data_IF_311902260014
#
_entry.id   IF_311902260014
#
_cell.length_a   1.000
_cell.length_b   1.000
_cell.length_c   1.000
_cell.angle_alpha   90.00
_cell.angle_beta   90.00
_cell.angle_gamma   90.00
#
_symmetry.space_group_name_H-M   'P 1'
#
loop_
_entity.id
_entity.type
_entity.pdbx_description
1 polymer ?
#
# COMPACT_ATOMS: atom_id res chain seq x y z
N UNK A 1 1.97 26.87 15.91
CA UNK A 1 3.57 26.43 15.00
C UNK A 1 4.00 25.00 15.34
N UNK A 2 3.80 24.26 14.36
CA UNK A 2 4.85 23.05 14.80
C UNK A 2 6.47 23.55 13.99
N UNK A 3 7.42 22.56 14.61
CA UNK A 3 8.35 21.62 14.16
C UNK A 3 9.04 20.85 15.27
N UNK A 4 9.12 19.91 15.31
CA UNK A 4 10.70 18.54 15.30
C UNK A 4 11.39 18.77 16.21
N UNK A 5 10.97 18.04 17.29
CA UNK A 5 11.88 17.63 17.99
C UNK A 5 12.65 16.27 17.99
N UNK A 6 13.76 15.66 17.31
CA UNK A 6 14.16 14.15 17.73
C UNK A 6 15.57 14.51 18.27
N UNK A 7 16.30 14.16 19.47
CA UNK A 7 17.34 14.64 19.87
C UNK A 7 18.31 13.49 19.61
N UNK A 8 19.55 13.80 19.73
CA UNK A 8 21.07 13.07 18.71
C UNK A 8 21.47 12.12 19.45
N UNK A 9 21.67 11.54 18.21
CA UNK A 9 21.60 9.50 18.61
C UNK A 9 23.14 9.71 18.57
N UNK A 10 24.15 9.50 19.72
CA UNK A 10 25.01 8.90 19.96
C UNK A 10 25.41 7.59 19.88
N UNK A 11 25.98 7.18 19.30
CA UNK A 11 26.57 5.65 19.04
C UNK A 11 25.88 4.20 19.60
N UNK A 12 24.33 4.11 19.19
CA UNK A 12 23.55 3.08 18.88
C UNK A 12 23.87 2.56 17.74
N UNK A 13 24.26 1.33 16.89
CA UNK A 13 24.09 0.13 15.52
C UNK A 13 22.63 0.70 15.57
N UNK A 14 22.48 1.32 14.20
CA UNK A 14 21.49 1.52 13.76
C UNK A 14 20.96 0.02 13.99
N UNK A 15 19.56 -0.24 13.86
CA UNK A 15 19.21 -1.67 13.99
C UNK A 15 18.60 -2.06 12.47
N UNK A 16 18.57 -3.48 12.29
CA UNK A 16 17.99 -4.22 11.14
C UNK A 16 17.10 -3.12 10.80
N UNK A 17 16.87 -2.71 9.71
CA UNK A 17 15.55 -2.74 8.64
C UNK A 17 14.79 -1.45 9.13
N UNK A 18 16.03 -0.33 9.40
CA UNK A 18 15.16 1.08 9.71
C UNK A 18 14.38 1.85 8.48
N UNK A 19 13.15 1.75 8.46
CA UNK A 19 12.43 2.44 7.18
C UNK A 19 12.65 3.66 7.55
N UNK A 20 12.63 4.48 6.29
CA UNK A 20 12.80 6.30 6.09
C UNK A 20 12.08 6.38 4.74
N UNK A 21 11.97 7.97 5.24
CA UNK A 21 10.72 8.61 4.35
C UNK A 21 11.72 10.02 4.51
N UNK A 22 12.19 10.19 2.98
CA UNK A 22 12.13 11.71 2.94
C UNK A 22 11.96 12.24 1.44
N UNK A 23 10.74 13.39 1.35
CA UNK A 23 10.17 13.44 0.47
C UNK A 23 9.52 12.26 -0.50
N UNK A 24 9.62 12.10 -1.73
CA UNK A 24 8.67 11.34 -2.52
C UNK A 24 9.45 9.67 -2.34
N UNK A 25 10.75 9.66 -1.76
CA UNK A 25 11.52 8.51 -1.58
C UNK A 25 10.97 7.43 0.02
N UNK A 26 11.01 6.21 -0.33
CA UNK A 26 11.00 5.28 0.58
C UNK A 26 11.64 4.33 0.52
N UNK A 27 12.26 3.25 1.30
CA UNK A 27 13.18 2.88 1.24
C UNK A 27 13.69 1.65 3.07
N UNK A 28 14.06 0.52 2.81
CA UNK A 28 14.93 0.00 3.49
C UNK A 28 16.59 -0.34 3.51
N UNK A 29 17.26 0.33 4.16
CA UNK A 29 18.66 -0.10 4.49
C UNK A 29 18.63 -1.43 4.94
N UNK A 30 19.07 -2.32 4.41
CA UNK A 30 19.53 -3.61 4.62
C UNK A 30 21.06 -3.67 5.51
N UNK A 31 21.25 -3.77 6.85
CA UNK A 31 22.75 -4.02 7.06
C UNK A 31 23.51 -5.60 7.16
N UNK A 32 24.38 -5.53 6.69
CA UNK A 32 24.88 -7.26 6.43
C UNK A 32 25.92 -7.18 7.54
N UNK A 33 26.27 -6.56 8.40
CA UNK A 33 27.66 -6.46 9.28
C UNK A 33 28.89 -6.37 8.58
N UNK A 34 29.35 -6.20 7.36
CA UNK A 34 30.74 -5.48 6.92
C UNK A 34 30.61 -4.21 5.88
N UNK A 35 31.83 -3.99 6.78
CA UNK A 35 32.11 -2.07 6.13
C UNK A 35 31.79 -2.05 4.70
N UNK A 36 31.63 -2.92 3.90
CA UNK A 36 31.96 -2.72 2.07
C UNK A 36 30.78 -3.10 1.29
N UNK A 37 29.43 -3.64 2.33
CA UNK A 37 28.24 -4.24 1.18
C UNK A 37 27.15 -3.78 1.60
N UNK A 38 26.55 -2.71 2.05
CA UNK A 38 25.17 -2.29 2.40
C UNK A 38 24.33 -2.10 1.07
N UNK A 39 23.24 -2.69 1.52
CA UNK A 39 22.34 -2.55 0.30
C UNK A 39 21.07 -0.80 0.61
N UNK A 40 20.83 -0.41 -0.61
CA UNK A 40 19.74 0.33 0.19
C UNK A 40 18.54 -0.12 -1.09
N UNK A 41 17.18 -0.90 -0.94
CA UNK A 41 16.13 -0.58 -1.22
C UNK A 41 15.25 0.01 -1.25
N UNK A 42 14.66 0.49 -2.09
CA UNK A 42 13.46 1.61 -2.59
C UNK A 42 12.48 1.03 -2.22
N UNK A 43 11.44 1.12 -0.91
CA UNK A 43 9.97 0.72 -1.04
C UNK A 43 8.83 0.95 -1.78
N UNK A 44 9.03 2.26 -2.65
CA UNK A 44 8.30 2.88 -3.46
C UNK A 44 8.63 2.99 -4.88
N UNK A 45 7.84 3.26 -5.94
CA UNK A 45 7.25 3.07 -7.17
C UNK A 45 7.76 5.17 -7.28
N UNK A 46 9.32 4.85 -7.77
CA UNK A 46 9.28 6.41 -8.25
C UNK A 46 8.78 6.13 -10.13
N UNK A 47 7.70 6.80 -10.08
CA UNK A 47 6.91 7.20 -11.16
C UNK A 47 7.73 8.47 -11.99
N UNK A 48 8.94 8.87 -11.41
CA UNK A 48 9.69 9.57 -12.39
C UNK A 48 10.69 9.28 -13.00
N UNK A 49 11.22 8.88 -13.86
CA UNK A 49 11.94 8.30 -14.86
C UNK A 49 13.63 8.56 -13.70
N UNK A 50 13.54 9.74 -13.95
CA UNK A 50 14.87 10.11 -12.78
C UNK A 50 14.62 9.72 -11.23
N UNK A 51 15.62 9.41 -10.64
CA UNK A 51 16.00 9.15 -8.75
C UNK A 51 17.03 9.83 -8.79
N UNK A 52 16.45 10.83 -7.40
CA UNK A 52 17.42 11.37 -7.09
C UNK A 52 18.05 10.45 -5.59
N UNK A 53 19.28 10.56 -5.53
CA UNK A 53 19.45 9.44 -3.92
C UNK A 53 20.72 10.95 -3.66
N UNK A 54 20.47 11.28 -2.38
CA UNK A 54 21.07 12.21 -1.70
C UNK A 54 22.16 11.21 -0.98
N UNK A 55 23.78 12.04 -1.36
CA UNK A 55 24.52 10.84 -1.39
C UNK A 55 24.78 10.79 0.58
N UNK A 56 24.45 12.22 0.94
CA UNK A 56 24.45 12.10 2.38
C UNK A 56 23.47 10.87 3.56
N UNK A 57 22.71 10.54 2.84
CA UNK A 57 22.73 8.35 3.01
C UNK A 57 22.72 7.57 2.74
N UNK A 58 23.80 7.98 2.14
CA UNK A 58 25.27 6.31 1.81
C UNK A 58 26.26 6.67 2.87
N UNK A 59 26.21 7.83 3.79
CA UNK A 59 27.32 8.49 4.98
C UNK A 59 26.49 8.10 6.42
N UNK A 60 25.57 7.29 6.55
CA UNK A 60 24.79 7.80 8.01
C UNK A 60 25.58 6.75 8.49
N UNK A 61 26.64 5.48 8.63
CA UNK A 61 27.09 4.50 9.13
C UNK A 61 28.53 4.89 9.00
N UNK A 62 29.76 5.54 8.10
CA UNK A 62 31.08 5.58 8.31
C UNK A 62 31.25 6.44 9.53
N UNK A 63 31.91 5.60 10.06
CA UNK A 63 32.13 6.55 11.51
C UNK A 63 33.73 7.58 10.94
N UNK A 64 34.47 6.92 10.15
CA UNK A 64 35.60 7.65 9.72
C UNK A 64 35.50 8.90 8.80
N UNK A 65 35.65 9.93 10.17
CA UNK A 65 35.24 11.18 9.91
C UNK A 65 36.30 11.77 8.94
N UNK A 66 37.00 12.05 8.39
CA UNK A 66 37.44 12.18 6.59
C UNK A 66 37.01 12.90 5.87
N UNK A 67 37.20 14.84 5.00
CA UNK A 67 37.04 15.29 4.04
C UNK A 67 36.96 14.15 2.84
N UNK A 68 35.64 13.67 2.50
CA UNK A 68 35.21 13.46 0.95
C UNK A 68 35.85 13.75 0.05
N UNK A 69 36.81 13.58 -1.05
CA UNK A 69 37.21 13.78 -2.15
C UNK A 69 36.59 12.90 -2.68
N UNK A 70 35.02 13.49 -3.62
CA UNK A 70 34.43 12.36 -4.70
C UNK A 70 35.54 12.36 -5.89
N UNK A 71 36.00 10.78 -5.41
CA UNK A 71 36.87 10.27 -6.85
C UNK A 71 35.80 9.28 -6.94
N UNK A 72 35.14 9.72 -8.05
CA UNK A 72 34.83 9.56 -9.28
C UNK A 72 33.96 7.73 -9.55
N UNK A 73 34.01 6.85 -8.45
CA UNK A 73 33.83 5.42 -8.68
C UNK A 73 32.54 5.06 -8.79
N UNK A 74 31.62 5.17 -9.56
CA UNK A 74 30.46 5.21 -9.86
C UNK A 74 30.69 3.98 -11.00
N UNK A 75 29.71 2.73 -10.81
CA UNK A 75 30.25 1.82 -11.55
C UNK A 75 28.83 0.75 -11.61
N UNK A 76 28.64 -0.18 -12.71
CA UNK A 76 27.96 -0.99 -13.20
C UNK A 76 26.19 -0.78 -13.28
N UNK A 77 26.03 0.34 -13.97
CA UNK A 77 24.76 0.41 -13.83
C UNK A 77 23.69 -0.58 -14.56
N UNK A 78 23.01 -0.67 -14.23
CA UNK A 78 22.09 -2.09 -14.54
C UNK A 78 20.82 -1.04 -14.94
N UNK A 79 20.37 -0.78 -16.41
CA UNK A 79 18.94 -0.39 -16.62
C UNK A 79 19.10 1.25 -16.11
N UNK A 80 20.20 2.06 -16.72
CA UNK A 80 20.00 3.53 -16.31
C UNK A 80 21.48 3.58 -16.51
N UNK A 81 21.44 5.16 -16.66
CA UNK A 81 22.86 6.04 -16.73
C UNK A 81 22.65 6.97 -15.55
N UNK A 82 23.57 7.69 -14.96
CA UNK A 82 23.51 8.58 -14.18
C UNK A 82 23.97 9.95 -14.93
N UNK A 83 24.00 11.30 -14.30
CA UNK A 83 24.35 12.56 -14.73
C UNK A 83 25.11 12.54 -14.49
N UNK A 84 26.19 13.35 -15.14
CA UNK A 84 27.44 13.85 -14.36
C UNK A 84 27.52 14.68 -13.24
N UNK A 85 28.26 13.90 -12.04
CA UNK A 85 28.56 14.37 -10.72
C UNK A 85 29.34 15.60 -11.03
N UNK A 86 27.98 16.65 -10.21
CA UNK A 86 28.13 18.16 -9.68
C UNK A 86 28.76 18.78 -8.39
N UNK A 87 30.23 18.91 -8.35
CA UNK A 87 30.58 18.52 -7.33
C UNK A 87 30.56 19.60 -5.86
N UNK A 88 29.14 20.10 -5.65
CA UNK A 88 28.56 20.84 -5.04
C UNK A 88 27.30 20.22 -4.76
N UNK A 89 27.15 19.57 -5.34
CA UNK A 89 25.43 18.96 -5.25
C UNK A 89 25.94 17.88 -4.68
N UNK A 90 25.27 17.23 -3.42
CA UNK A 90 25.20 16.10 -3.00
C UNK A 90 24.28 14.82 -3.21
N UNK A 91 23.57 14.77 -4.07
CA UNK A 91 22.85 13.95 -4.86
C UNK A 91 23.06 13.24 -6.38
N UNK A 92 23.24 12.26 -6.30
CA UNK A 92 23.32 11.09 -7.49
C UNK A 92 22.12 11.04 -8.10
N UNK A 93 22.24 11.35 -9.48
CA UNK A 93 20.83 11.89 -10.28
C UNK A 93 20.99 10.62 -11.13
N UNK A 94 19.91 9.43 -10.88
CA UNK A 94 19.61 8.38 -11.45
C UNK A 94 18.80 8.41 -12.33
N UNK A 95 18.79 8.42 -14.07
CA UNK A 95 17.76 8.43 -14.65
C UNK A 95 17.62 6.47 -15.57
N UNK A 96 16.68 6.21 -14.96
CA UNK A 96 15.91 4.75 -15.58
C UNK A 96 16.19 4.81 -17.78
N UNK A 97 16.63 3.48 -18.10
CA UNK A 97 16.77 3.13 -19.63
C UNK A 97 15.44 2.80 -19.74
N UNK A 98 14.83 1.72 -18.97
CA UNK A 98 13.47 1.08 -18.79
C UNK A 98 13.02 1.20 -17.31
N UNK A 99 11.74 1.88 -17.09
CA UNK A 99 10.99 2.06 -16.37
C UNK A 99 10.31 0.70 -15.75
N UNK A 100 10.22 -0.24 -16.43
CA UNK A 100 9.45 -1.59 -16.90
C UNK A 100 10.40 -2.77 -15.91
N UNK A 101 12.03 -2.79 -15.89
CA UNK A 101 12.47 -3.61 -15.79
C UNK A 101 13.83 -3.19 -14.00
N UNK A 102 13.84 -3.77 -13.42
CA UNK A 102 14.89 -3.58 -12.36
C UNK A 102 15.78 -2.74 -12.70
N UNK A 103 16.24 -1.75 -11.91
CA UNK A 103 17.41 -0.62 -12.16
C UNK A 103 18.72 -1.22 -11.14
N UNK A 104 20.06 -1.21 -11.09
CA UNK A 104 20.69 -1.33 -10.21
C UNK A 104 22.11 0.02 -10.33
N UNK A 105 22.24 0.18 -9.05
CA UNK A 105 23.53 1.01 -9.22
C UNK A 105 24.30 0.61 -8.44
N UNK A 106 25.61 0.66 -8.79
CA UNK A 106 26.81 0.32 -7.65
C UNK A 106 27.42 1.71 -7.77
N UNK A 107 27.78 1.91 -6.24
CA UNK A 107 28.69 3.16 -6.06
C UNK A 107 29.74 2.83 -5.22
N UNK A 108 30.84 3.60 -5.54
CA UNK A 108 32.33 3.39 -4.60
C UNK A 108 32.75 4.68 -4.00
N UNK A 109 32.28 4.95 -2.64
CA UNK A 109 33.02 6.12 -1.78
C UNK A 109 34.47 5.93 -1.63
N UNK A 110 35.17 6.48 -1.98
CA UNK A 110 36.56 6.72 -0.93
C UNK A 110 37.19 8.02 -0.51
N UNK A 111 37.44 7.55 0.45
CA UNK A 111 38.45 8.44 1.40
C UNK A 111 40.26 8.38 1.34
N UNK A 112 40.68 9.03 2.07
CA UNK A 112 41.66 9.00 2.43
C UNK A 112 42.05 8.04 3.31
N UNK A 113 41.04 6.80 3.99
CA UNK A 113 41.31 6.02 5.16
C UNK A 113 40.48 4.53 4.68
N UNK A 114 39.44 4.32 3.35
CA UNK A 114 39.75 3.31 2.42
C UNK A 114 38.35 3.32 1.36
N UNK A 115 38.15 2.33 0.89
CA UNK A 115 37.31 2.21 -0.08
C UNK A 115 35.45 1.58 1.04
N UNK A 116 34.40 2.28 0.38
CA UNK A 116 33.48 1.82 1.16
C UNK A 116 32.64 1.63 -0.33
N UNK A 117 31.79 0.17 -0.68
CA UNK A 117 30.87 0.42 -1.70
C UNK A 117 29.26 -0.24 -1.11
N UNK A 118 28.21 0.35 -1.86
CA UNK A 118 27.30 -0.36 -1.73
C UNK A 118 26.15 -0.35 -3.16
N UNK A 119 25.16 -0.84 -3.01
CA UNK A 119 24.36 -1.49 -4.17
C UNK A 119 23.28 -0.45 -3.84
N UNK A 120 22.94 0.19 -5.10
CA UNK A 120 20.91 1.08 -4.75
C UNK A 120 20.14 -0.14 -5.61
N UNK A 121 19.17 -0.58 -4.87
CA UNK A 121 18.72 -1.35 -6.05
C UNK A 121 17.17 -0.33 -6.12
N UNK A 122 16.75 -0.44 -7.32
CA UNK A 122 15.61 0.35 -7.63
C UNK A 122 15.16 -0.15 -8.32
N UNK A 123 13.52 -0.96 -7.67
CA UNK A 123 12.57 -1.79 -8.10
C UNK A 123 11.78 -1.38 -9.18
N UNK A 124 11.16 -2.04 -10.04
CA UNK A 124 10.65 -1.78 -11.38
C UNK A 124 9.49 -1.17 -11.05
N UNK A 125 9.07 0.66 -12.02
CA UNK A 125 8.10 0.71 -12.04
C UNK A 125 6.94 -0.35 -12.36
N UNK A 126 6.20 -1.01 -12.03
CA UNK A 126 5.20 -1.76 -11.98
C UNK A 126 4.14 -0.66 -12.90
N UNK A 127 4.41 -1.25 -14.59
CA UNK A 127 3.36 -0.37 -15.24
C UNK A 127 1.80 -1.49 -14.89
N UNK A 128 1.05 -0.32 -15.30
CA UNK A 128 0.01 -0.75 -14.34
C UNK A 128 -0.86 -2.25 -14.68
N UNK A 129 0.19 -3.20 -12.91
CA UNK A 129 -0.43 -4.66 -13.89
C UNK A 129 -1.47 -5.11 -12.60
N UNK A 130 -2.35 -5.17 -13.44
CA UNK A 130 -3.39 -6.07 -13.02
C UNK A 130 -2.99 -7.18 -12.02
N UNK A 131 -2.88 -6.82 -10.43
CA UNK A 131 -2.68 -8.12 -9.74
C UNK A 131 -3.76 -8.83 -9.08
N UNK A 132 -3.62 -9.45 -9.10
CA UNK A 132 -4.59 -10.96 -7.78
C UNK A 132 -3.71 -11.28 -6.76
N UNK A 133 -3.85 -10.44 -5.64
CA UNK A 133 -3.17 -10.71 -4.69
C UNK A 133 -4.30 -11.60 -3.33
N UNK A 134 -3.54 -13.23 -2.43
CA UNK A 134 -4.32 -13.74 -1.59
C UNK A 134 -3.83 -14.04 -0.68
N UNK A 135 -4.41 -13.42 0.88
CA UNK A 135 -3.88 -13.80 2.04
C UNK A 135 -4.20 -15.50 2.35
N UNK A 136 -5.35 -15.64 1.57
CA UNK A 136 -6.11 -17.10 2.21
C UNK A 136 -6.07 -16.67 3.61
N UNK A 137 -5.40 -17.02 4.77
CA UNK A 137 -6.09 -16.71 6.12
C UNK A 137 -4.61 -16.83 7.07
N UNK A 138 -4.79 -16.41 8.59
CA UNK A 138 -4.35 -15.42 8.97
C UNK A 138 -4.68 -13.92 8.85
N UNK A 139 -4.04 -13.50 9.75
CA UNK A 139 -4.34 -11.79 9.92
C UNK A 139 -2.95 -11.20 8.70
N UNK A 140 -3.55 -10.49 7.47
CA UNK A 140 -2.42 -10.29 6.30
C UNK A 140 -2.58 -9.04 6.29
N UNK A 141 -1.45 -8.25 5.80
CA UNK A 141 -0.98 -6.91 5.39
C UNK A 141 -1.30 -7.06 3.35
N UNK A 142 -1.97 -6.94 2.86
CA UNK A 142 -2.16 -6.84 1.61
C UNK A 142 -1.99 -5.83 1.00
N UNK A 143 -0.87 -4.81 -0.13
CA UNK A 143 -0.95 -4.00 -0.61
C UNK A 143 -0.38 -4.33 -2.07
N UNK A 144 -1.58 -3.45 -3.13
CA UNK A 144 -1.39 -3.76 -4.33
C UNK A 144 -0.76 -2.75 -4.73
N UNK A 145 -0.28 -3.16 -6.05
CA UNK A 145 0.42 -2.49 -7.06
C UNK A 145 -0.09 -0.82 -7.55
N UNK A 146 0.22 -0.50 -8.92
CA UNK A 146 -0.74 0.69 -9.39
C UNK A 146 -1.24 -0.06 -10.28
N UNK A 147 -2.20 0.27 -11.10
CA UNK A 147 -3.19 -0.39 -11.93
C UNK A 147 -4.05 -1.06 -10.98
N UNK A 148 -5.43 -1.78 -11.63
CA UNK A 148 -6.54 -2.25 -11.14
C UNK A 148 -6.20 -3.72 -10.65
N UNK A 149 -6.02 -3.44 -9.19
CA UNK A 149 -5.92 -5.08 -8.92
C UNK A 149 -7.08 -5.92 -8.15
N UNK A 150 -6.97 -6.79 -7.91
CA UNK A 150 -7.87 -7.49 -6.79
C UNK A 150 -7.31 -7.95 -5.63
N UNK A 151 -7.62 -7.76 -4.69
CA UNK A 151 -7.34 -7.88 -3.08
C UNK A 151 -7.95 -8.52 -2.65
N UNK A 152 -7.74 -10.17 -1.93
CA UNK A 152 -8.70 -10.98 -1.34
C UNK A 152 -7.84 -11.32 -0.10
N UNK A 153 -8.22 -10.76 1.14
CA UNK A 153 -7.75 -10.91 2.07
C UNK A 153 -7.84 -12.26 2.23
N UNK A 154 -9.01 -12.83 2.87
CA UNK A 154 -9.74 -14.30 3.18
C UNK A 154 -9.82 -14.61 4.24
N UNK A 155 -9.57 -15.58 5.25
CA UNK A 155 -9.98 -15.77 6.86
C UNK A 155 -9.16 -14.91 7.61
N UNK A 156 -9.88 -13.84 8.26
CA UNK A 156 -8.92 -13.05 9.68
C UNK A 156 -9.18 -11.84 9.32
N UNK A 157 -8.56 -11.13 10.40
CA UNK A 157 -8.83 -9.94 9.94
C UNK A 157 -7.74 -8.72 9.25
N UNK A 158 -7.56 -8.63 7.93
CA UNK A 158 -6.75 -7.91 7.11
C UNK A 158 -6.40 -6.56 6.81
N UNK A 159 -5.64 -6.17 6.83
CA UNK A 159 -4.83 -4.58 6.60
C UNK A 159 -4.88 -4.22 5.04
N UNK A 160 -5.88 -4.04 3.83
CA UNK A 160 -5.66 -4.19 2.76
C UNK A 160 -5.17 -2.86 1.92
N UNK A 161 -4.69 -2.29 0.76
CA UNK A 161 -4.47 -1.16 0.22
C UNK A 161 -4.15 -1.50 -1.19
N UNK A 162 -4.96 -0.53 -2.23
CA UNK A 162 -5.24 -0.82 -3.54
C UNK A 162 -3.98 -0.25 -3.72
N UNK A 163 -4.15 1.14 -3.33
CA UNK A 163 -3.09 2.26 -4.41
C UNK A 163 -3.78 3.08 -5.28
N UNK A 164 -2.81 3.11 -6.58
CA UNK A 164 -3.30 3.91 -7.38
C UNK A 164 -4.40 2.74 -8.77
N UNK A 165 -5.47 3.12 -8.89
CA UNK A 165 -6.39 2.33 -9.92
C UNK A 165 -7.52 2.20 -9.57
N UNK A 166 -8.39 1.12 -10.44
CA UNK A 166 -9.83 1.28 -9.58
C UNK A 166 -9.44 -0.51 -9.48
N UNK A 167 -9.61 -0.37 -8.00
CA UNK A 167 -9.36 -1.73 -7.28
C UNK A 167 -10.60 -2.44 -6.58
N UNK A 168 -10.29 -3.58 -6.84
CA UNK A 168 -11.33 -4.78 -6.00
C UNK A 168 -11.07 -5.59 -5.10
N UNK A 169 -11.28 -4.95 -4.08
CA UNK A 169 -11.32 -5.83 -2.80
C UNK A 169 -12.68 -7.19 -2.42
N UNK A 170 -12.44 -8.20 -3.02
CA UNK A 170 -13.09 -9.62 -2.78
C UNK A 170 -13.04 -10.17 -1.27
N UNK A 171 -14.66 -10.66 -1.25
CA UNK A 171 -15.01 -11.27 0.04
C UNK A 171 -15.87 -12.57 -0.47
N UNK A 172 -15.63 -13.55 -0.18
CA UNK A 172 -16.37 -14.71 -0.86
C UNK A 172 -17.52 -15.43 0.08
N UNK A 173 -16.57 -14.73 1.29
CA UNK A 173 -17.59 -14.83 2.47
C UNK A 173 -18.35 -13.70 3.77
N UNK A 174 -19.22 -13.70 4.31
CA UNK A 174 -19.13 -12.69 5.66
C UNK A 174 -18.62 -12.86 6.66
N UNK A 175 -17.98 -14.41 7.01
CA UNK A 175 -17.25 -14.99 7.89
C UNK A 175 -15.97 -14.72 8.05
N UNK A 176 -15.22 -14.03 6.62
CA UNK A 176 -13.73 -14.29 6.58
C UNK A 176 -13.25 -13.37 7.42
N UNK A 177 -13.56 -12.10 7.97
CA UNK A 177 -13.30 -11.76 9.34
C UNK A 177 -13.62 -10.06 9.14
N UNK A 178 -13.33 -9.28 9.40
CA UNK A 178 -12.99 -7.81 9.54
C UNK A 178 -11.92 -6.92 9.04
N UNK A 179 -12.04 -6.63 8.00
CA UNK A 179 -10.80 -6.00 7.12
C UNK A 179 -10.78 -4.80 7.17
N UNK A 180 -9.78 -3.82 7.03
CA UNK A 180 -9.42 -2.48 7.20
C UNK A 180 -9.11 -2.11 5.99
N UNK A 181 -9.68 -1.38 5.06
CA UNK A 181 -9.21 -0.99 3.81
C UNK A 181 -8.70 0.36 4.00
N UNK A 182 -7.59 0.72 3.39
CA UNK A 182 -7.38 2.06 4.20
C UNK A 182 -7.16 3.14 3.18
N UNK A 183 -7.54 2.55 1.91
CA UNK A 183 -7.19 3.62 0.79
C UNK A 183 -8.85 3.85 -0.27
N UNK A 184 -9.75 3.30 0.36
CA UNK A 184 -10.94 3.13 -0.74
C UNK A 184 -11.25 4.56 -1.22
N UNK A 185 -11.23 4.21 -2.42
CA UNK A 185 -11.53 5.49 -3.35
C UNK A 185 -13.29 5.36 -4.06
N UNK A 186 -13.36 6.45 -4.97
CA UNK A 186 -14.84 6.51 -5.78
C UNK A 186 -14.52 5.27 -6.87
N UNK A 187 -13.74 4.78 -7.14
CA UNK A 187 -13.14 4.29 -8.71
C UNK A 187 -13.62 2.23 -7.98
N UNK A 188 -13.04 2.53 -6.69
CA UNK A 188 -13.09 0.99 -6.40
C UNK A 188 -14.51 0.25 -6.14
N UNK A 189 -14.13 -0.91 -6.00
CA UNK A 189 -15.24 -1.66 -6.21
C UNK A 189 -15.20 -2.91 -4.79
N UNK A 190 -16.20 -3.15 -4.26
CA UNK A 190 -16.35 -4.14 -3.55
C UNK A 190 -16.84 -5.37 -3.64
N UNK A 191 -16.50 -6.54 -4.32
CA UNK A 191 -16.47 -7.72 -4.54
C UNK A 191 -17.35 -8.63 -3.66
N UNK A 192 -18.53 -9.56 -3.76
CA UNK A 192 -18.86 -10.31 -3.06
C UNK A 192 -19.76 -11.39 -3.47
N UNK A 193 -19.06 -12.37 -3.33
CA UNK A 193 -19.46 -13.38 -3.71
C UNK A 193 -21.14 -13.98 -3.37
N UNK A 194 -21.97 -14.16 -4.52
CA UNK A 194 -23.37 -14.53 -4.07
C UNK A 194 -23.81 -15.52 -3.29
N UNK A 195 -22.86 -16.59 -3.85
CA UNK A 195 -23.24 -17.89 -3.25
C UNK A 195 -22.60 -18.18 -1.81
N UNK A 196 -21.42 -17.13 -1.69
CA UNK A 196 -20.98 -17.48 -0.16
C UNK A 196 -21.42 -16.26 0.90
N UNK A 197 -22.34 -15.78 0.30
CA UNK A 197 -23.21 -14.60 1.05
C UNK A 197 -24.49 -14.77 1.38
N UNK A 198 -25.44 -15.26 0.39
CA UNK A 198 -26.72 -16.40 0.31
C UNK A 198 -27.37 -14.74 0.09
N UNK A 199 -28.43 -14.84 1.24
CA UNK A 199 -29.56 -13.91 1.18
C UNK A 199 -30.47 -13.09 -0.07
N UNK A 200 -30.40 -14.36 -1.07
CA UNK A 200 -31.14 -14.05 -2.20
C UNK A 200 -29.93 -12.84 -2.99
N UNK A 201 -28.89 -12.35 -3.36
CA UNK A 201 -27.69 -11.77 -3.98
C UNK A 201 -28.09 -12.33 -5.35
N UNK A 202 -27.82 -11.47 -6.08
CA UNK A 202 -27.93 -12.12 -7.68
C UNK A 202 -27.02 -11.50 -8.54
N UNK A 203 -25.83 -12.45 -8.91
CA UNK A 203 -24.49 -12.13 -10.09
C UNK A 203 -24.56 -10.63 -10.58
N UNK A 204 -24.38 -9.93 -11.15
CA UNK A 204 -24.09 -8.57 -12.24
C UNK A 204 -25.74 -7.64 -11.78
N UNK A 205 -26.52 -8.33 -10.82
CA UNK A 205 -27.43 -7.02 -10.70
C UNK A 205 -26.93 -6.17 -9.66
N UNK A 206 -27.32 -4.39 -9.80
CA UNK A 206 -27.08 -3.75 -9.21
C UNK A 206 -27.88 -3.05 -8.35
N UNK A 207 -26.96 -3.11 -6.57
CA UNK A 207 -27.85 -2.71 -5.33
C UNK A 207 -28.66 -1.52 -5.52
N UNK A 208 -29.90 -1.84 -4.93
CA UNK A 208 -31.30 -0.88 -5.04
C UNK A 208 -30.84 0.08 -3.60
N UNK A 209 -31.15 1.33 -4.10
CA UNK A 209 -31.47 2.17 -2.76
C UNK A 209 -32.81 2.15 -2.31
N UNK A 210 -33.91 1.49 -2.85
CA UNK A 210 -35.65 1.97 -2.73
C UNK A 210 -35.45 0.77 -1.87
N UNK A 211 -35.82 1.45 -0.43
CA UNK A 211 -36.28 1.10 0.62
C UNK A 211 -37.88 0.73 0.43
N UNK A 212 -38.33 1.12 -0.45
CA UNK A 212 -40.12 0.52 -0.25
C UNK A 212 -40.30 -0.84 -0.69
N UNK A 213 -39.57 -1.65 -0.97
CA UNK A 213 -39.06 -2.59 -1.51
C UNK A 213 -39.37 -3.68 -0.21
N UNK A 214 -40.42 -4.34 0.33
CA UNK A 214 -40.64 -4.97 1.70
C UNK A 214 -40.73 -5.96 1.90
N UNK A 215 -39.72 -6.84 0.58
CA UNK A 215 -39.12 -8.45 0.38
C UNK A 215 -38.47 -8.63 -0.47
N UNK A 216 -36.98 -8.86 0.30
CA UNK A 216 -36.35 -9.58 -0.85
C UNK A 216 -35.66 -8.95 -2.22
N UNK A 217 -35.17 -10.03 -3.35
CA UNK A 217 -33.68 -9.51 -4.21
C UNK A 217 -34.46 -8.34 -5.42
N UNK A 218 -33.39 -7.49 -5.87
CA UNK A 218 -31.96 -7.62 -5.89
C UNK A 218 -31.14 -6.87 -4.93
N UNK A 219 -30.94 -7.11 -3.71
CA UNK A 219 -30.02 -6.86 -2.54
C UNK A 219 -29.74 -4.76 -2.33
N UNK A 220 -30.38 -4.63 -1.26
CA UNK A 220 -30.83 -3.23 -0.61
C UNK A 220 -29.43 -3.01 -0.30
N UNK A 221 -28.99 -1.59 -0.82
CA UNK A 221 -27.75 -0.94 0.31
C UNK A 221 -28.22 0.29 0.86
N UNK A 222 -28.30 0.46 1.99
CA UNK A 222 -28.19 1.90 2.98
C UNK A 222 -26.88 2.35 3.10
N UNK A 223 -26.65 3.39 3.03
CA UNK A 223 -25.42 4.34 3.52
C UNK A 223 -26.03 5.51 4.41
N UNK A 224 -25.65 5.62 5.57
CA UNK A 224 -25.95 7.15 6.60
C UNK A 224 -25.14 6.90 8.01
N UNK A 225 -25.16 8.27 8.66
CA UNK A 225 -24.38 8.26 9.51
C UNK A 225 -24.94 7.68 10.75
N UNK A 226 -24.64 7.38 11.97
CA UNK A 226 -25.02 7.16 13.23
C UNK A 226 -25.55 5.99 13.38
N UNK A 227 -25.41 4.59 12.38
CA UNK A 227 -26.11 3.50 12.87
C UNK A 227 -25.59 2.84 14.09
N UNK A 228 -26.74 2.55 15.13
CA UNK A 228 -26.12 1.76 16.08
C UNK A 228 -25.78 0.47 16.01
N UNK A 229 -25.60 -0.62 16.64
CA UNK A 229 -25.09 -1.50 16.44
C UNK A 229 -26.03 -2.47 17.68
N UNK A 230 -27.11 -3.43 17.45
CA UNK A 230 -27.65 -4.14 16.56
C UNK A 230 -28.54 -3.00 15.68
N UNK A 231 -28.19 -3.52 14.10
CA UNK A 231 -28.64 -2.57 13.19
C UNK A 231 -30.21 -3.17 13.44
N UNK A 232 -31.96 -2.28 13.60
CA UNK A 232 -32.70 -2.98 14.24
C UNK A 232 -33.67 -2.27 13.34
N UNK A 233 -34.52 -3.05 12.26
CA UNK A 233 -35.23 -2.74 11.21
C UNK A 233 -34.78 -2.71 10.23
N UNK A 234 -33.89 -2.77 9.34
CA UNK A 234 -33.60 -2.78 7.71
C UNK A 234 -33.59 -4.14 7.06
N UNK A 235 -34.22 -3.84 6.35
CA UNK A 235 -34.10 -5.17 5.44
C UNK A 235 -33.30 -5.15 4.19
N UNK A 236 -31.86 -4.07 4.82
CA UNK A 236 -31.46 -4.05 3.58
C UNK A 236 -30.34 -5.16 3.50
N UNK A 237 -29.57 -5.61 2.56
CA UNK A 237 -28.33 -6.56 2.63
C UNK A 237 -27.26 -5.75 3.02
N UNK A 238 -26.60 -4.69 2.57
CA UNK A 238 -25.46 -3.78 2.88
C UNK A 238 -26.01 -2.68 3.18
N UNK A 239 -25.60 -2.36 4.50
CA UNK A 239 -25.48 -1.13 5.38
C UNK A 239 -24.12 -0.34 5.99
N UNK A 240 -23.72 0.77 5.10
CA UNK A 240 -22.69 1.41 4.91
C UNK A 240 -22.73 2.97 6.32
N UNK A 241 -21.90 2.73 7.54
CA UNK A 241 -21.64 3.39 8.50
C UNK A 241 -21.31 5.02 7.80
N UNK A 242 -21.52 5.86 7.72
CA UNK A 242 -20.87 6.96 7.07
C UNK A 242 -20.18 8.09 7.96
N UNK A 243 -20.45 7.42 9.40
CA UNK A 243 -19.43 8.01 10.28
C UNK A 243 -18.25 7.06 11.01
N UNK A 244 -18.15 5.45 10.74
CA UNK A 244 -16.99 4.93 11.06
C UNK A 244 -16.78 4.63 9.72
N UNK A 245 -17.04 4.69 8.96
CA UNK A 245 -16.73 3.71 7.65
C UNK A 245 -16.92 1.51 7.81
N UNK A 246 -17.62 1.56 9.05
CA UNK A 246 -18.22 0.19 8.94
C UNK A 246 -18.93 0.00 7.50
N UNK A 247 -18.89 -1.48 7.39
CA UNK A 247 -19.74 -1.90 6.27
C UNK A 247 -20.17 -3.26 6.99
N UNK A 248 -21.54 -3.51 6.81
CA UNK A 248 -22.56 -4.55 7.66
C UNK A 248 -23.17 -5.12 6.34
N UNK A 249 -22.85 -6.68 6.97
CA UNK A 249 -24.13 -7.32 6.09
C UNK A 249 -25.38 -7.89 6.74
N UNK A 250 -26.13 -8.12 5.88
CA UNK A 250 -27.54 -8.88 6.78
C UNK A 250 -28.12 -9.86 5.61
N UNK A 251 -28.22 -10.67 6.72
CA UNK A 251 -28.05 -12.52 5.82
C UNK A 251 -29.76 -12.79 5.31
N UNK A 252 -30.68 -12.37 6.64
CA UNK A 252 -31.71 -12.39 6.47
C UNK A 252 -32.92 -11.25 6.55
N UNK A 253 -32.27 -9.83 6.61
CA UNK A 253 -32.70 -8.47 6.55
C UNK A 253 -34.05 -8.32 7.93
N UNK A 254 -33.26 -9.40 8.74
CA UNK A 254 -34.06 -9.27 10.53
C UNK A 254 -33.18 -8.49 11.08
N UNK A 255 -33.64 -7.71 11.79
CA UNK A 255 -33.49 -6.44 13.06
C UNK A 255 -32.66 -7.55 14.31
N UNK A 256 -31.13 -7.07 13.84
CA UNK A 256 -30.14 -7.81 15.02
C UNK A 256 -29.55 -8.59 14.05
N UNK A 257 -29.24 -9.20 13.20
CA UNK A 257 -28.44 -10.57 12.15
C UNK A 257 -27.57 -9.84 12.08
N UNK A 258 -26.68 -8.46 12.03
CA UNK A 258 -25.66 -7.98 10.80
C UNK A 258 -24.52 -8.49 11.24
N UNK A 259 -23.97 -8.50 10.47
CA UNK A 259 -21.80 -8.54 10.50
C UNK A 259 -21.46 -7.61 10.11
N UNK A 260 -20.00 -7.35 10.45
CA UNK A 260 -19.06 -6.59 10.36
C UNK A 260 -18.45 -7.08 9.50
N UNK A 261 -18.48 -6.68 8.31
CA UNK A 261 -17.68 -7.08 6.96
C UNK A 261 -16.00 -6.54 6.59
N UNK A 262 -16.13 -4.75 6.49
CA UNK A 262 -14.89 -3.85 6.44
C UNK A 262 -15.24 -3.26 7.18
N UNK A 263 -14.06 -2.25 7.54
CA UNK A 263 -13.54 -0.69 7.88
C UNK A 263 -13.21 -0.20 6.94
N UNK A 264 -13.77 0.70 6.55
CA UNK A 264 -13.01 1.66 5.05
C UNK A 264 -12.27 2.75 5.82
N UNK A 265 -11.10 3.35 6.15
CA UNK A 265 -10.60 4.07 6.81
C UNK A 265 -11.07 5.96 6.07
N UNK A 266 -11.07 6.27 6.96
CA UNK A 266 -11.51 8.24 6.54
C UNK A 266 -13.19 7.90 6.11
N UNK A 267 -13.48 6.64 6.29
CA UNK A 267 -15.09 6.72 5.91
C UNK A 267 -15.94 7.42 4.75
N UNK A 268 -14.94 6.78 3.93
CA UNK A 268 -15.21 7.54 2.20
C UNK A 268 -16.76 7.46 1.63
N UNK A 269 -16.65 7.65 0.79
CA UNK A 269 -18.09 7.91 0.12
C UNK A 269 -18.38 5.99 -0.63
N UNK A 270 -19.43 5.56 -0.20
CA UNK A 270 -19.43 4.13 -0.71
C UNK A 270 -21.08 4.36 -1.54
N UNK A 271 -21.52 4.07 -2.59
CA UNK A 271 -22.67 3.68 -3.22
C UNK A 271 -23.26 2.41 -3.31
N UNK A 272 -24.35 2.09 -4.24
CA UNK A 272 -24.59 1.26 -4.31
C UNK A 272 -24.00 0.23 -5.55
N UNK A 273 -23.78 1.12 -6.34
CA UNK A 273 -22.52 0.65 -7.66
C UNK A 273 -21.36 0.40 -7.93
N UNK A 274 -20.72 0.46 -6.25
CA UNK A 274 -19.64 0.28 -5.74
C UNK A 274 -19.71 -1.29 -5.15
N UNK A 275 -20.85 -1.35 -4.94
CA UNK A 275 -20.80 -3.68 -4.53
C UNK A 275 -21.43 -3.95 -5.88
N UNK A 276 -20.27 -4.67 -6.17
CA UNK A 276 -20.54 -5.57 -7.38
C UNK A 276 -21.15 -7.04 -6.62
N UNK A 277 -21.67 -7.32 -7.07
CA UNK A 277 -22.39 -8.80 -6.69
C UNK A 277 -21.88 -10.16 -7.87
N UNK A 278 -20.88 -10.81 -7.20
CA UNK A 278 -19.91 -11.77 -8.61
C UNK A 278 -20.48 -13.65 -8.01
N UNK A 279 -20.51 -14.21 -9.06
CA UNK A 279 -20.74 -15.61 -9.00
C UNK A 279 -20.18 -16.36 -7.92
#
# INVERSE_FOLDING_TARGET
MNTTGEPPNTGQPVAVDDIFRQGDIFGVFTYNGTPNNDSFDFLQNQISPTVNIPISFLFQNDTRNGAIIPDNGVGNTVNGAISPFVSNDPTIVFTRTDPTRESKLDYVLRNNVGQDTATVTIPVVSTPNTALINGNGGNDTLLGGDGNDTLIGGFGNDILTGRDGTDTFRYDSPSEGVDSILDFSAGDVIAVSASGFGGGLVPGVTLTTDQTLSSGPPGQFLAGPGFTVPIVGTINRFIYNTTTGDLYYDDDGIPGGTILIARLQGAPSLVASNINVIA
#
